data_IF_509711007126
#
_entry.id   IF_509711007126
#
_cell.length_a   1.000
_cell.length_b   1.000
_cell.length_c   1.000
_cell.angle_alpha   90.00
_cell.angle_beta   90.00
_cell.angle_gamma   90.00
#
_symmetry.space_group_name_H-M   'P 1'
#
loop_
_entity.id
_entity.type
_entity.pdbx_description
1 polymer ?
#
# COMPACT_ATOMS: atom_id res chain seq x y z
N UNK A 1 62.48 17.99 -15.48
CA UNK A 1 61.61 17.37 -14.54
C UNK A 1 60.10 17.24 -15.18
N UNK A 2 59.93 15.65 -15.17
CA UNK A 2 58.79 15.13 -15.46
C UNK A 2 57.64 15.15 -14.90
N UNK A 3 57.20 15.92 -14.55
CA UNK A 3 55.75 15.84 -13.92
C UNK A 3 54.54 15.07 -14.31
N UNK A 4 54.13 13.72 -13.92
CA UNK A 4 53.53 12.82 -14.33
C UNK A 4 52.50 13.11 -13.31
N UNK A 5 51.12 14.04 -13.59
CA UNK A 5 50.04 14.13 -13.32
C UNK A 5 49.17 12.36 -13.65
N UNK A 6 49.15 11.93 -12.00
CA UNK A 6 48.59 10.24 -12.39
C UNK A 6 47.14 11.44 -12.84
N UNK A 7 46.23 11.29 -14.12
CA UNK A 7 45.11 11.43 -14.88
C UNK A 7 45.01 9.85 -14.65
N UNK A 8 44.16 9.03 -13.69
CA UNK A 8 43.33 7.63 -13.25
C UNK A 8 43.06 7.72 -14.37
N UNK A 9 42.83 6.74 -15.35
CA UNK A 9 41.43 6.86 -16.58
C UNK A 9 40.12 6.37 -15.71
N UNK A 10 38.84 6.91 -16.06
CA UNK A 10 37.71 6.80 -15.83
C UNK A 10 37.48 5.41 -15.33
N UNK A 11 36.96 5.05 -14.34
CA UNK A 11 36.45 3.55 -14.37
C UNK A 11 35.46 3.25 -14.51
N UNK A 12 35.01 2.42 -15.58
CA UNK A 12 33.94 2.46 -16.41
C UNK A 12 32.72 2.15 -15.45
N UNK A 13 32.80 1.62 -14.01
CA UNK A 13 31.78 1.18 -12.91
C UNK A 13 31.06 2.93 -12.33
N UNK A 14 31.89 3.77 -12.60
CA UNK A 14 31.10 5.49 -11.78
C UNK A 14 29.71 5.68 -12.72
N UNK A 15 29.83 5.55 -14.26
CA UNK A 15 28.78 5.86 -14.91
C UNK A 15 27.32 4.59 -14.14
N UNK A 16 27.68 3.50 -13.87
CA UNK A 16 26.72 2.85 -14.08
C UNK A 16 25.98 2.72 -12.78
N UNK A 17 26.72 3.30 -11.45
CA UNK A 17 26.17 3.79 -10.37
C UNK A 17 25.14 4.84 -9.86
N UNK A 18 26.09 5.75 -10.91
CA UNK A 18 25.33 7.03 -10.76
C UNK A 18 23.76 6.51 -11.86
N UNK A 19 24.00 6.05 -12.71
CA UNK A 19 22.46 5.71 -13.68
C UNK A 19 21.87 4.81 -12.58
N UNK A 20 22.18 3.95 -11.90
CA UNK A 20 21.32 3.18 -11.14
C UNK A 20 20.97 3.65 -9.58
N UNK A 21 21.57 4.39 -9.67
CA UNK A 21 21.37 5.52 -7.90
C UNK A 21 20.18 6.45 -8.54
N UNK A 22 19.98 7.36 -9.79
CA UNK A 22 19.29 8.13 -10.08
C UNK A 22 17.76 7.15 -10.62
N UNK A 23 17.88 6.23 -11.43
CA UNK A 23 16.91 5.69 -11.37
C UNK A 23 16.06 4.83 -9.96
N UNK A 24 17.02 4.49 -8.98
CA UNK A 24 16.13 4.57 -7.76
C UNK A 24 15.97 5.71 -7.34
N UNK A 25 16.31 6.40 -7.43
CA UNK A 25 15.76 8.13 -6.46
C UNK A 25 14.65 7.96 -7.36
N UNK A 26 14.70 8.10 -8.65
CA UNK A 26 12.87 8.18 -9.64
C UNK A 26 11.90 7.54 -9.06
N UNK A 27 12.47 6.07 -9.10
CA UNK A 27 11.60 5.25 -8.33
C UNK A 27 11.21 5.09 -7.02
N UNK A 28 11.78 5.44 -6.28
CA UNK A 28 11.51 6.27 -4.64
C UNK A 28 10.45 7.54 -4.98
N UNK A 29 11.04 8.38 -5.74
CA UNK A 29 9.70 9.20 -5.93
C UNK A 29 8.66 9.35 -6.34
N UNK A 30 8.96 8.65 -7.36
CA UNK A 30 7.61 8.09 -8.25
C UNK A 30 6.30 6.99 -6.60
N UNK A 31 7.56 6.28 -6.11
CA UNK A 31 6.54 5.56 -5.00
C UNK A 31 5.50 6.52 -4.08
N UNK A 32 6.61 7.57 -3.70
CA UNK A 32 6.00 8.37 -2.50
C UNK A 32 4.79 8.74 -2.98
N UNK A 33 5.04 9.79 -4.30
CA UNK A 33 3.89 10.41 -4.95
C UNK A 33 2.57 9.56 -4.98
N UNK A 34 2.59 8.73 -5.40
CA UNK A 34 1.69 7.73 -6.00
C UNK A 34 1.04 7.27 -4.62
N UNK A 35 1.71 7.13 -3.70
CA UNK A 35 1.02 7.04 -2.20
C UNK A 35 0.33 8.07 -1.63
N UNK A 36 1.27 9.61 -1.63
CA UNK A 36 0.42 10.66 -1.47
C UNK A 36 -0.90 10.93 -2.23
N UNK A 37 -1.17 10.63 -3.09
CA UNK A 37 -2.07 10.78 -4.27
C UNK A 37 -3.44 9.60 -3.66
N UNK A 38 -2.38 8.39 -3.25
CA UNK A 38 -4.16 7.61 -2.72
C UNK A 38 -4.12 8.03 -1.24
N UNK A 39 -3.49 8.59 -0.36
CA UNK A 39 -3.97 8.99 0.86
C UNK A 39 -4.87 10.41 0.56
N UNK A 40 -4.58 10.89 0.01
CA UNK A 40 -5.52 12.38 -0.61
C UNK A 40 -6.81 11.76 -0.97
N UNK A 41 -7.06 10.68 -1.79
CA UNK A 41 -7.75 10.36 -2.55
C UNK A 41 -8.96 9.47 -1.09
N UNK A 42 -8.64 9.13 -0.44
CA UNK A 42 -9.56 8.63 1.18
C UNK A 42 -9.29 9.62 2.30
N UNK A 43 -9.20 10.93 1.41
CA UNK A 43 -9.36 12.17 2.63
C UNK A 43 -8.61 11.84 4.20
N UNK A 44 -7.67 10.93 4.22
CA UNK A 44 -7.01 10.63 5.09
C UNK A 44 -7.56 9.76 6.28
N UNK A 45 -9.09 9.30 6.05
CA UNK A 45 -9.63 7.91 6.47
C UNK A 45 -8.73 7.38 7.63
N UNK A 46 -9.25 7.16 8.76
CA UNK A 46 -8.29 6.31 9.52
C UNK A 46 -8.39 4.89 9.13
N UNK A 47 -7.13 4.45 9.45
CA UNK A 47 -6.99 2.94 8.69
C UNK A 47 -5.36 2.30 9.34
N UNK A 48 -5.72 0.69 8.78
CA UNK A 48 -4.08 -0.03 8.55
C UNK A 48 -3.40 0.82 7.81
N UNK A 49 -2.21 1.49 8.09
CA UNK A 49 -1.00 1.70 7.08
C UNK A 49 0.07 0.21 6.94
N UNK A 50 -0.03 -0.31 5.75
CA UNK A 50 0.67 -1.77 5.60
C UNK A 50 1.58 -1.88 4.53
N UNK A 51 2.76 -2.41 4.70
CA UNK A 51 3.88 -2.47 3.15
C UNK A 51 3.21 -3.05 2.13
N UNK A 52 2.52 -4.25 2.58
CA UNK A 52 1.78 -5.48 1.68
C UNK A 52 0.33 -5.35 1.46
N UNK A 53 -0.32 -5.47 0.78
CA UNK A 53 -1.56 -5.59 0.52
C UNK A 53 -2.04 -6.98 0.45
N UNK A 54 -3.31 -6.96 1.82
CA UNK A 54 -3.09 -8.59 2.20
C UNK A 54 -3.99 -9.32 1.21
N UNK A 55 -4.51 -8.61 0.44
CA UNK A 55 -5.04 -8.98 -1.23
C UNK A 55 -4.22 -9.62 -1.87
N UNK A 56 -3.21 -9.42 -1.67
CA UNK A 56 -1.88 -9.80 -2.45
C UNK A 56 -1.35 -11.24 -2.57
N UNK A 57 -0.92 -12.03 -3.36
CA UNK A 57 -0.25 -13.26 -2.91
C UNK A 57 1.07 -13.19 -1.77
N UNK A 58 1.56 -12.18 -1.68
CA UNK A 58 2.77 -12.07 -0.89
C UNK A 58 2.51 -11.58 0.25
N UNK A 59 0.92 -10.77 0.44
CA UNK A 59 0.79 -10.53 1.86
C UNK A 59 0.16 -11.72 2.33
N UNK A 60 -0.08 -12.60 1.54
CA UNK A 60 -0.78 -14.06 2.21
C UNK A 60 0.55 -15.35 3.04
N UNK A 61 1.54 -14.82 1.91
CA UNK A 61 2.31 -15.80 2.18
C UNK A 61 3.33 -15.49 3.21
N UNK A 62 3.44 -14.53 3.48
CA UNK A 62 4.29 -14.12 4.40
C UNK A 62 3.56 -13.95 6.00
N UNK A 63 4.23 -14.61 6.89
CA UNK A 63 3.46 -14.29 8.60
C UNK A 63 3.49 -12.65 9.05
N UNK A 64 2.39 -12.90 9.89
CA UNK A 64 2.08 -11.74 10.41
C UNK A 64 3.42 -10.62 11.09
N UNK A 65 3.54 -9.62 10.58
CA UNK A 65 4.68 -8.56 10.51
C UNK A 65 3.99 -7.19 11.27
N UNK A 66 3.66 -6.50 12.03
CA UNK A 66 3.29 -5.32 12.18
C UNK A 66 3.65 -3.85 11.68
N UNK A 67 3.18 -3.63 10.85
CA UNK A 67 3.31 -2.64 9.82
C UNK A 67 4.02 -2.79 8.34
N UNK A 68 3.99 -4.54 8.13
CA UNK A 68 4.93 -5.17 7.18
C UNK A 68 3.33 -6.15 6.35
N UNK A 69 3.44 -6.68 7.12
CA UNK A 69 2.23 -7.86 6.69
C UNK A 69 0.81 -8.23 8.23
N UNK A 70 -0.30 -7.88 7.21
CA UNK A 70 -0.96 -8.54 8.04
C UNK A 70 -1.11 -10.02 8.50
N UNK A 71 -0.60 -10.91 7.59
CA UNK A 71 -0.97 -12.21 7.22
C UNK A 71 -1.93 -13.00 7.06
N UNK A 72 -1.94 -14.28 6.40
CA UNK A 72 -2.83 -14.78 6.37
C UNK A 72 -4.21 -15.26 7.27
N UNK A 73 -5.39 -15.17 6.56
CA UNK A 73 -6.82 -14.96 6.85
C UNK A 73 -6.93 -14.27 8.46
N UNK A 74 -6.22 -12.70 8.29
CA UNK A 74 -6.30 -11.59 9.42
C UNK A 74 -7.73 -11.54 9.58
N UNK A 75 -8.27 -11.53 8.08
CA UNK A 75 -9.78 -10.77 8.00
C UNK A 75 -10.54 -11.46 9.02
N UNK A 76 -10.87 -13.06 8.97
CA UNK A 76 -11.27 -13.62 10.02
C UNK A 76 -10.93 -13.63 11.70
N UNK A 77 -9.73 -13.54 11.64
CA UNK A 77 -9.47 -13.47 13.34
C UNK A 77 -9.61 -12.28 13.81
N UNK A 78 -9.98 -11.05 13.13
CA UNK A 78 -9.97 -9.74 13.40
C UNK A 78 -11.38 -8.97 13.49
N UNK A 79 -12.62 -9.34 12.93
CA UNK A 79 -13.81 -9.18 12.54
C UNK A 79 -14.39 -8.52 13.96
N UNK A 80 -14.33 -8.42 15.37
CA UNK A 80 -14.67 -8.12 16.10
C UNK A 80 -13.57 -6.98 16.96
N UNK A 81 -12.60 -7.69 17.47
CA UNK A 81 -11.55 -6.80 18.45
C UNK A 81 -10.81 -6.20 18.00
N UNK A 82 -9.82 -6.68 16.68
CA UNK A 82 -8.73 -6.48 16.49
C UNK A 82 -8.94 -5.39 15.39
N UNK A 83 -9.80 -5.07 14.68
CA UNK A 83 -10.09 -4.20 13.88
C UNK A 83 -10.52 -2.72 13.86
N UNK A 84 -12.09 -2.67 14.34
CA UNK A 84 -12.98 -1.91 14.87
C UNK A 84 -12.39 -1.12 15.84
N UNK A 85 -12.39 -1.62 16.82
CA UNK A 85 -11.59 -1.40 18.08
C UNK A 85 -10.72 -0.19 18.61
N UNK A 86 -9.51 0.14 17.72
CA UNK A 86 -8.21 0.24 17.91
C UNK A 86 -8.52 2.04 17.19
N UNK A 87 -9.60 2.02 16.24
CA UNK A 87 -10.15 3.32 15.33
C UNK A 87 -11.03 4.06 15.43
N UNK A 88 -12.00 2.99 16.41
CA UNK A 88 -13.15 3.52 16.96
C UNK A 88 -14.35 3.96 15.55
N UNK A 89 -13.94 3.61 14.32
CA UNK A 89 -14.91 3.31 13.14
C UNK A 89 -15.15 1.71 13.07
N UNK A 90 -16.82 2.19 12.46
CA UNK A 90 -17.18 0.57 11.79
C UNK A 90 -16.30 0.43 9.66
N UNK A 91 -16.11 2.01 9.51
CA UNK A 91 -15.56 1.41 8.44
C UNK A 91 -14.02 1.91 8.29
N UNK A 92 -12.95 1.01 8.29
CA UNK A 92 -11.64 1.19 7.95
C UNK A 92 -10.41 1.02 6.90
N UNK A 93 -9.88 1.96 6.55
CA UNK A 93 -8.94 2.26 5.38
C UNK A 93 -7.96 1.23 5.65
N UNK A 94 -7.26 0.16 4.44
CA UNK A 94 -6.59 -0.40 4.78
C UNK A 94 -5.13 -0.26 3.22
N UNK A 95 -4.15 0.58 3.84
CA UNK A 95 -3.40 1.48 2.31
C UNK A 95 -2.13 -0.05 2.11
N UNK A 96 -2.23 -0.70 1.07
CA UNK A 96 -0.78 -1.50 0.98
C UNK A 96 -0.02 -0.23 -0.26
N UNK A 97 1.41 -0.74 0.01
CA UNK A 97 2.43 -0.23 -1.14
C UNK A 97 2.80 -1.07 -2.38
N UNK A 98 2.67 -2.35 -2.06
CA UNK A 98 3.27 -3.82 -2.65
C UNK A 98 2.03 -4.46 -2.82
N UNK A 99 1.80 -5.34 -4.12
CA UNK A 99 2.43 -5.40 -5.17
C UNK A 99 1.94 -3.72 -6.31
N UNK A 100 0.81 -3.46 -5.89
CA UNK A 100 0.29 -2.16 -6.05
C UNK A 100 -0.24 -1.37 -5.17
N UNK A 101 0.07 -0.16 -5.47
CA UNK A 101 -0.69 1.02 -3.91
C UNK A 101 -2.03 0.49 -4.49
N UNK A 102 -2.45 0.47 -3.68
CA UNK A 102 -4.33 -0.05 -3.50
C UNK A 102 -4.78 0.66 -2.18
N UNK A 103 -6.13 0.98 -2.50
CA UNK A 103 -7.17 1.44 -0.84
C UNK A 103 -7.90 0.41 -1.09
N UNK A 104 -8.01 -0.49 0.04
CA UNK A 104 -9.15 -1.49 0.50
C UNK A 104 -9.79 -0.79 1.51
N UNK A 105 -10.63 -1.09 1.31
CA UNK A 105 -11.79 -0.28 2.45
C UNK A 105 -12.61 -1.91 3.24
N UNK A 106 -12.59 -2.02 4.78
CA UNK A 106 -12.55 -3.10 5.34
C UNK A 106 -14.48 -2.14 5.95
N UNK A 107 -15.54 -2.32 5.81
CA UNK A 107 -17.14 -2.17 6.02
C UNK A 107 -17.69 -3.28 7.20
N UNK A 108 -17.97 -2.72 8.33
CA UNK A 108 -18.27 -3.36 9.37
C UNK A 108 -19.95 -2.93 8.95
N UNK A 109 -20.48 -2.26 8.86
CA UNK A 109 -21.99 -1.36 9.32
C UNK A 109 -22.48 -1.52 8.02
N UNK A 110 -23.73 -2.78 8.35
CA UNK A 110 -24.78 -3.04 6.99
C UNK A 110 -24.95 -1.88 6.07
N UNK A 111 -25.53 -0.37 6.81
CA UNK A 111 -26.52 0.32 5.79
C UNK A 111 -25.17 0.58 4.94
N UNK A 112 -23.62 1.59 5.09
CA UNK A 112 -22.85 1.59 4.28
C UNK A 112 -22.34 0.46 3.22
N UNK A 113 -22.36 -1.14 3.80
CA UNK A 113 -22.33 -2.33 2.76
C UNK A 113 -23.40 -2.30 2.23
N UNK A 114 -24.44 -1.88 2.25
CA UNK A 114 -25.58 -2.02 1.44
C UNK A 114 -25.73 -0.99 0.67
N UNK A 115 -25.08 0.01 0.96
CA UNK A 115 -25.41 1.67 -0.39
C UNK A 115 -24.10 1.61 -1.15
N UNK A 116 -22.82 0.81 -0.74
CA UNK A 116 -21.50 0.44 -1.53
C UNK A 116 -22.15 -0.49 -2.62
N UNK A 117 -22.90 -1.54 -1.93
CA UNK A 117 -23.15 -2.45 -2.75
C UNK A 117 -24.04 -1.75 -4.25
N UNK A 118 -24.80 -0.77 -4.07
CA UNK A 118 -26.11 -0.55 -4.13
C UNK A 118 -25.40 0.28 -5.83
N UNK A 119 -24.37 1.22 -5.34
CA UNK A 119 -23.63 2.10 -6.03
C UNK A 119 -22.64 1.22 -7.20
N UNK A 120 -22.14 0.18 -6.57
CA UNK A 120 -21.55 -0.47 -7.39
C UNK A 120 -21.37 -1.48 -8.36
N UNK A 121 -22.98 -2.26 -8.15
CA UNK A 121 -23.81 -2.90 -8.92
C UNK A 121 -24.73 -2.49 -8.66
N UNK A 122 -25.72 -1.66 -10.05
CA UNK A 122 -26.21 -1.67 -10.58
C UNK A 122 -27.46 -2.65 -10.74
N UNK A 123 -27.37 -3.99 -10.06
CA UNK A 123 -27.47 -4.92 -10.91
C UNK A 123 -28.03 -6.19 -9.72
N UNK A 124 -27.95 -6.27 -8.51
CA UNK A 124 -28.28 -6.78 -7.47
C UNK A 124 -30.14 -6.96 -7.62
N UNK A 125 -30.12 -8.27 -7.85
CA UNK A 125 -31.70 -8.59 -7.85
C UNK A 125 -33.00 -8.50 -6.63
N UNK A 126 -32.67 -7.79 -5.73
CA UNK A 126 -32.96 -7.98 -4.37
C UNK A 126 -33.75 -6.88 -4.03
N UNK A 127 -35.00 -6.84 -4.09
CA UNK A 127 -35.77 -5.75 -3.24
C UNK A 127 -35.67 -5.25 -2.20
N UNK A 128 -35.86 -4.62 -1.58
CA UNK A 128 -35.23 -3.34 -0.39
C UNK A 128 -36.31 -2.72 0.25
N UNK A 129 -37.17 -3.38 1.81
CA UNK A 129 -38.01 -2.66 2.51
C UNK A 129 -37.70 -1.01 2.57
#
# INVERSE_FOLDING_TARGET
MHLNSPFEPPSKTTPIVLFAGSLFCLWGLHLLLSYRKVLQSIHNHPGLRICFTPTGIIGNILPRIPGIAIGAHWGMRRKHEGLYAPFGWDIVSIIGFYPKIRADFFIADPYAAKVLSLLGNCASPFPVP
#
